data_IF_633925451169
#
_entry.id   IF_633925451169
#
_cell.length_a   1.000
_cell.length_b   1.000
_cell.length_c   1.000
_cell.angle_alpha   90.00
_cell.angle_beta   90.00
_cell.angle_gamma   90.00
#
_symmetry.space_group_name_H-M   'P 1'
#
loop_
_entity.id
_entity.type
_entity.pdbx_description
1 polymer ?
#
# COMPACT_ATOMS: atom_id res chain seq x y z
N UNK A 1 -12.51 -9.17 -36.09
CA UNK A 1 -11.57 -8.15 -36.75
C UNK A 1 -13.58 -8.07 -37.95
N UNK A 2 -13.38 -9.03 -38.66
CA UNK A 2 -14.48 -8.74 -39.97
C UNK A 2 -16.07 -8.13 -39.15
N UNK A 3 -16.51 -9.08 -38.29
CA UNK A 3 -17.49 -8.44 -37.37
C UNK A 3 -17.70 -7.09 -37.45
N UNK A 4 -16.47 -6.98 -36.28
CA UNK A 4 -16.45 -5.20 -35.98
C UNK A 4 -16.23 -4.61 -37.00
N UNK A 5 -15.47 -4.69 -37.65
CA UNK A 5 -15.57 -3.20 -39.09
C UNK A 5 -16.91 -3.68 -39.46
N UNK A 6 -17.76 -4.81 -40.20
CA UNK A 6 -18.74 -4.30 -40.93
C UNK A 6 -19.34 -3.70 -39.89
N UNK A 7 -20.12 -4.13 -38.63
CA UNK A 7 -20.46 -3.29 -37.59
C UNK A 7 -20.43 -2.12 -37.66
N UNK A 8 -19.16 -1.45 -37.47
CA UNK A 8 -18.32 -0.10 -37.58
C UNK A 8 -19.22 0.46 -38.68
N UNK A 9 -18.87 -0.10 -40.17
CA UNK A 9 -19.90 0.72 -40.93
C UNK A 9 -21.27 0.63 -41.06
N UNK A 10 -21.60 -0.46 -41.00
CA UNK A 10 -23.33 -0.35 -40.86
C UNK A 10 -24.12 0.12 -39.97
N UNK A 11 -24.05 0.98 -39.13
CA UNK A 11 -24.45 1.43 -37.97
C UNK A 11 -24.73 3.35 -38.71
N UNK A 12 -25.92 3.61 -38.34
CA UNK A 12 -26.11 5.07 -38.65
C UNK A 12 -25.03 5.96 -37.57
N UNK A 13 -24.41 6.16 -36.78
CA UNK A 13 -23.96 6.17 -35.86
C UNK A 13 -22.91 5.32 -35.41
N UNK A 14 -21.46 6.13 -35.21
CA UNK A 14 -20.38 5.11 -34.82
C UNK A 14 -19.61 6.03 -33.40
N UNK A 15 -19.39 5.26 -32.72
CA UNK A 15 -19.05 5.97 -31.38
C UNK A 15 -18.03 5.41 -30.96
N UNK A 16 -16.91 5.91 -30.24
CA UNK A 16 -16.02 5.35 -29.08
C UNK A 16 -15.93 6.01 -28.08
N UNK A 17 -15.27 5.53 -27.00
CA UNK A 17 -15.36 5.77 -25.62
C UNK A 17 -13.94 7.59 -25.64
N UNK A 18 -13.01 6.95 -26.31
CA UNK A 18 -11.76 8.15 -26.39
C UNK A 18 -11.46 8.77 -27.56
N UNK A 19 -11.01 9.74 -27.44
CA UNK A 19 -10.16 9.96 -28.64
C UNK A 19 -9.20 9.14 -29.48
N UNK A 20 -8.06 8.78 -28.24
CA UNK A 20 -7.43 7.79 -28.59
C UNK A 20 -7.91 6.46 -29.61
N UNK A 21 -8.75 5.95 -29.13
CA UNK A 21 -9.32 4.99 -29.85
C UNK A 21 -10.35 5.24 -30.75
N UNK A 22 -10.96 6.99 -31.22
CA UNK A 22 -11.21 7.42 -32.25
C UNK A 22 -10.33 7.23 -33.48
N UNK A 23 -8.94 7.62 -33.02
CA UNK A 23 -7.94 7.05 -33.69
C UNK A 23 -7.42 5.76 -34.34
N UNK A 24 -7.75 5.24 -33.08
CA UNK A 24 -7.15 3.69 -33.65
C UNK A 24 -8.45 3.11 -34.42
N UNK A 25 -9.55 3.51 -34.32
CA UNK A 25 -10.49 2.80 -34.99
C UNK A 25 -10.61 3.60 -37.05
N UNK A 26 -10.37 4.97 -36.56
CA UNK A 26 -10.24 5.17 -38.00
C UNK A 26 -9.00 4.76 -38.61
N UNK A 27 -8.14 4.19 -38.38
CA UNK A 27 -6.98 3.23 -38.86
C UNK A 27 -7.14 1.88 -38.70
N UNK A 28 -7.58 1.32 -37.96
CA UNK A 28 -8.01 -0.16 -37.94
C UNK A 28 -9.38 -0.55 -38.54
N UNK A 29 -10.48 0.08 -38.31
CA UNK A 29 -11.64 -0.24 -38.83
C UNK A 29 -12.37 1.05 -40.15
N UNK A 30 -11.38 2.04 -40.32
CA UNK A 30 -11.67 2.57 -42.16
C UNK A 30 -12.67 3.45 -41.58
N UNK A 31 -13.06 3.91 -40.21
CA UNK A 31 -14.61 4.98 -40.10
C UNK A 31 -13.90 5.99 -38.72
N UNK A 32 -14.07 7.31 -39.39
CA UNK A 32 -13.80 7.86 -38.35
C UNK A 32 -15.24 8.10 -37.21
N UNK A 33 -15.21 7.79 -35.82
CA UNK A 33 -16.31 8.08 -34.70
C UNK A 33 -17.07 9.39 -35.47
N UNK A 34 -18.19 9.79 -35.32
CA UNK A 34 -19.02 10.20 -35.09
C UNK A 34 -19.12 11.43 -34.07
N UNK A 35 -18.80 10.35 -32.59
CA UNK A 35 -19.16 11.33 -30.99
C UNK A 35 -18.36 10.08 -30.66
N UNK A 36 -17.73 11.04 -29.68
CA UNK A 36 -17.18 10.34 -28.42
C UNK A 36 -17.88 10.07 -27.20
N UNK A 37 -17.83 9.27 -26.87
CA UNK A 37 -18.86 8.95 -25.89
C UNK A 37 -18.69 8.21 -24.64
N UNK A 38 -17.37 9.32 -23.85
CA UNK A 38 -16.64 8.76 -22.60
C UNK A 38 -17.48 7.94 -21.44
N UNK A 39 -16.71 7.08 -20.87
CA UNK A 39 -17.08 5.96 -19.38
C UNK A 39 -17.53 7.63 -18.28
N UNK A 40 -18.25 7.24 -18.21
CA UNK A 40 -19.04 8.29 -17.04
C UNK A 40 -18.97 7.35 -15.68
N UNK A 41 -19.05 7.94 -14.27
CA UNK A 41 -18.95 7.23 -13.10
C UNK A 41 -20.71 7.97 -12.11
N UNK A 42 -21.16 7.08 -11.14
CA UNK A 42 -21.74 7.98 -10.52
C UNK A 42 -21.22 8.39 -9.22
N UNK A 43 -20.59 9.68 -9.40
CA UNK A 43 -19.99 10.53 -7.96
C UNK A 43 -20.80 10.42 -7.34
N UNK A 44 -20.47 9.54 -5.91
CA UNK A 44 -21.40 10.34 -4.50
C UNK A 44 -20.74 11.62 -4.45
N UNK A 45 -21.69 12.81 -4.22
CA UNK A 45 -20.89 13.75 -3.99
C UNK A 45 -21.28 14.06 -2.46
N UNK A 46 -20.06 13.81 -1.70
CA UNK A 46 -20.01 13.98 -0.44
C UNK A 46 -20.54 14.96 0.12
N UNK A 47 -21.55 15.36 1.12
CA UNK A 47 -22.00 16.21 1.70
C UNK A 47 -21.28 17.47 2.12
N UNK A 48 -20.09 16.75 2.49
CA UNK A 48 -19.07 18.18 3.14
C UNK A 48 -17.48 17.33 2.48
N UNK A 49 -16.82 18.40 1.90
CA UNK A 49 -15.86 18.05 1.21
C UNK A 49 -14.52 17.82 2.55
N UNK A 50 -14.60 18.22 3.94
CA UNK A 50 -13.66 17.47 4.47
C UNK A 50 -13.89 16.18 4.98
N UNK A 51 -14.71 15.51 4.95
CA UNK A 51 -15.49 14.24 4.98
C UNK A 51 -14.73 13.35 4.30
N UNK A 52 -13.66 13.74 2.98
CA UNK A 52 -13.15 12.73 2.19
C UNK A 52 -11.42 12.99 2.78
N UNK A 53 -11.20 14.05 3.09
CA UNK A 53 -9.78 14.23 4.00
C UNK A 53 -9.78 13.59 5.57
N UNK A 54 -10.43 13.15 6.14
CA UNK A 54 -10.87 12.19 7.17
C UNK A 54 -10.78 11.11 7.12
N UNK A 55 -11.67 10.64 6.04
CA UNK A 55 -11.36 9.36 5.23
C UNK A 55 -9.96 8.71 4.60
N UNK A 56 -9.49 9.71 3.91
CA UNK A 56 -8.31 9.49 3.70
C UNK A 56 -7.01 9.27 4.59
N UNK A 57 -7.10 9.83 6.27
CA UNK A 57 -6.44 10.06 7.24
C UNK A 57 -6.37 8.67 7.90
N UNK A 58 -7.98 7.96 8.40
CA UNK A 58 -7.96 6.86 8.67
C UNK A 58 -7.54 5.83 8.09
N UNK A 59 -8.10 5.74 6.50
CA UNK A 59 -7.54 4.91 5.90
C UNK A 59 -5.88 4.91 5.88
N UNK A 60 -5.16 6.02 5.77
CA UNK A 60 -3.76 6.02 5.21
C UNK A 60 -2.87 5.25 7.02
N UNK A 61 -3.89 5.30 8.29
CA UNK A 61 -3.25 4.78 9.27
C UNK A 61 -3.70 3.02 9.17
N UNK A 62 -4.51 2.49 8.61
CA UNK A 62 -4.60 1.25 8.46
C UNK A 62 -3.82 0.79 7.30
N UNK A 63 -2.85 1.78 6.13
CA UNK A 63 -1.88 1.48 5.75
C UNK A 63 -0.66 1.41 6.46
N UNK A 64 -0.86 2.72 7.15
CA UNK A 64 0.42 2.10 8.59
C UNK A 64 0.71 1.00 9.26
N UNK A 65 -0.31 0.76 9.70
CA UNK A 65 -0.26 -0.50 10.28
C UNK A 65 0.36 -1.72 9.69
N UNK A 66 -0.46 -1.81 8.52
CA UNK A 66 0.52 -2.86 7.61
C UNK A 66 1.99 -2.85 7.18
N UNK A 67 2.11 -1.39 6.83
CA UNK A 67 3.42 -1.09 6.41
C UNK A 67 4.41 -1.59 7.80
N UNK A 68 3.75 -1.03 8.89
CA UNK A 68 4.92 -1.70 10.37
C UNK A 68 4.89 -3.01 10.41
N UNK A 69 3.92 -3.60 10.03
CA UNK A 69 3.62 -5.48 10.24
C UNK A 69 4.98 -5.89 8.70
N UNK A 70 4.70 -5.14 7.87
CA UNK A 70 5.60 -5.59 6.40
C UNK A 70 7.13 -5.61 6.92
N UNK A 71 7.56 -4.23 7.08
CA UNK A 71 8.88 -3.56 7.66
C UNK A 71 8.99 -3.84 8.51
N UNK A 72 8.48 -4.99 9.99
CA UNK A 72 9.43 -5.56 10.75
C UNK A 72 10.57 -5.56 11.31
N UNK A 73 11.41 -5.12 11.96
CA UNK A 73 12.67 -4.87 11.89
C UNK A 73 13.72 -4.12 10.94
N UNK A 74 12.94 -3.19 10.24
CA UNK A 74 13.41 -2.30 9.32
C UNK A 74 12.87 -1.59 9.45
N UNK A 75 12.34 -0.75 10.86
CA UNK A 75 11.50 0.56 10.34
C UNK A 75 12.32 1.46 10.95
N UNK A 76 13.33 2.28 9.91
CA UNK A 76 14.00 3.08 10.04
C UNK A 76 13.62 4.44 9.60
N UNK A 77 12.38 4.72 9.11
CA UNK A 77 11.62 5.87 8.56
C UNK A 77 10.46 6.10 9.32
N UNK A 78 10.55 7.73 8.92
CA UNK A 78 8.78 8.09 9.66
C UNK A 78 7.78 8.23 8.57
N UNK A 79 6.49 7.75 9.00
CA UNK A 79 5.33 7.57 8.25
C UNK A 79 4.78 8.60 8.32
N UNK A 80 5.31 9.80 8.77
CA UNK A 80 4.67 11.45 8.27
C UNK A 80 4.89 11.88 7.70
N UNK A 81 6.45 11.34 6.86
CA UNK A 81 7.17 12.09 5.61
C UNK A 81 6.97 10.92 4.64
N UNK A 82 6.63 9.59 5.12
CA UNK A 82 6.11 8.44 4.24
C UNK A 82 4.65 8.91 2.81
N UNK A 83 5.22 8.95 1.53
CA UNK A 83 4.16 8.82 0.52
C UNK A 83 3.72 7.46 -0.25
N UNK A 84 3.24 7.18 0.00
CA UNK A 84 2.09 6.31 -0.77
C UNK A 84 1.49 6.22 -2.17
N UNK A 85 2.11 5.54 -3.00
CA UNK A 85 2.24 5.58 -4.32
C UNK A 85 1.50 3.83 -4.87
N UNK A 86 0.54 4.16 -5.55
CA UNK A 86 0.16 2.40 -5.94
C UNK A 86 -0.23 2.81 -7.42
N UNK A 87 0.00 1.63 -7.99
CA UNK A 87 -0.56 1.11 -9.67
C UNK A 87 -1.65 -0.08 -9.50
N UNK A 88 -2.53 -0.28 -9.81
CA UNK A 88 -3.72 -1.38 -10.03
C UNK A 88 -4.66 -1.72 -11.36
N UNK A 89 -4.67 -2.69 -11.48
CA UNK A 89 -5.49 -3.10 -12.59
C UNK A 89 -5.07 -4.50 -13.03
N UNK A 90 -6.02 -4.99 -14.13
CA UNK A 90 -5.61 -6.36 -14.89
C UNK A 90 -3.72 -6.32 -14.70
N UNK A 91 -3.31 -7.88 -14.61
CA UNK A 91 -2.08 -7.53 -14.87
C UNK A 91 -1.62 -8.08 -16.28
N UNK A 92 -1.49 -6.99 -16.82
CA UNK A 92 -0.90 -6.45 -18.16
C UNK A 92 0.35 -5.79 -17.68
N UNK A 93 1.61 -6.31 -18.06
CA UNK A 93 3.09 -5.46 -17.71
C UNK A 93 2.88 -4.24 -18.40
N UNK A 94 2.80 -4.12 -19.91
CA UNK A 94 3.40 -3.35 -20.69
C UNK A 94 2.05 -2.28 -21.06
N UNK A 95 0.83 -2.53 -21.20
CA UNK A 95 -0.53 -1.99 -21.53
C UNK A 95 -0.61 -1.31 -20.30
N UNK A 96 -0.46 -1.85 -18.73
CA UNK A 96 -0.67 -1.03 -17.72
C UNK A 96 0.55 -0.25 -17.45
N UNK A 97 1.79 -0.09 -17.91
CA UNK A 97 2.93 0.68 -18.03
C UNK A 97 3.15 0.51 -16.45
N UNK A 98 4.16 -0.49 -15.86
CA UNK A 98 3.91 -1.39 -14.96
C UNK A 98 5.51 -1.26 -15.38
N UNK A 99 6.18 -1.65 -16.14
CA UNK A 99 7.45 -1.52 -16.89
C UNK A 99 8.12 -0.45 -16.61
N UNK A 100 7.56 0.95 -17.01
CA UNK A 100 7.30 2.54 -17.01
C UNK A 100 7.66 2.94 -15.51
N UNK A 101 6.69 2.09 -14.66
CA UNK A 101 6.57 2.76 -13.20
C UNK A 101 7.61 1.91 -12.40
N UNK A 102 8.00 1.36 -12.72
CA UNK A 102 9.18 0.31 -11.88
C UNK A 102 10.05 1.24 -12.23
N UNK A 103 10.64 1.48 -14.01
CA UNK A 103 12.02 2.08 -13.82
C UNK A 103 11.89 3.58 -13.55
N UNK A 104 10.97 4.30 -13.11
CA UNK A 104 10.66 5.68 -13.05
C UNK A 104 10.87 5.83 -11.30
N UNK A 105 10.41 4.50 -10.43
CA UNK A 105 10.61 4.39 -9.29
C UNK A 105 12.18 4.09 -9.03
N UNK A 106 13.07 3.14 -9.56
CA UNK A 106 14.16 3.29 -9.82
C UNK A 106 15.56 4.56 -9.69
N UNK A 107 14.92 5.30 -10.64
CA UNK A 107 15.25 6.47 -11.08
C UNK A 107 15.22 7.51 -9.69
N UNK A 108 13.69 7.82 -9.32
CA UNK A 108 13.16 8.46 -8.34
C UNK A 108 14.17 8.10 -7.07
N UNK A 109 14.36 6.95 -6.65
CA UNK A 109 15.18 5.90 -5.43
C UNK A 109 16.72 6.83 -5.66
N UNK A 110 17.52 6.54 -6.63
CA UNK A 110 18.67 7.18 -7.29
C UNK A 110 18.53 8.71 -7.09
N UNK A 111 17.36 9.46 -7.47
CA UNK A 111 17.62 10.95 -7.05
C UNK A 111 17.18 11.39 -5.60
N UNK A 112 16.28 10.73 -4.67
CA UNK A 112 16.29 10.89 -3.58
C UNK A 112 17.77 10.06 -2.73
N UNK A 113 17.99 9.18 -2.82
CA UNK A 113 19.30 9.09 -2.39
C UNK A 113 20.69 10.20 -2.36
N UNK A 114 20.81 11.06 -3.73
CA UNK A 114 21.36 12.12 -3.65
C UNK A 114 21.14 13.07 -3.27
N UNK A 115 19.78 13.49 -3.37
CA UNK A 115 19.09 14.89 -2.93
C UNK A 115 19.09 14.97 -1.33
N UNK A 116 19.05 13.50 -0.44
CA UNK A 116 18.73 13.75 0.51
C UNK A 116 17.69 14.03 1.23
N UNK A 117 16.08 14.27 1.19
CA UNK A 117 14.98 14.74 1.11
C UNK A 117 14.77 13.88 2.47
N UNK A 118 14.85 14.16 3.68
CA UNK A 118 13.77 13.39 4.82
C UNK A 118 12.14 12.86 4.27
N UNK A 119 12.07 12.11 3.32
CA UNK A 119 11.36 11.74 2.64
C UNK A 119 10.83 10.21 2.17
N UNK A 120 10.61 9.18 2.47
CA UNK A 120 10.32 7.70 2.12
C UNK A 120 9.05 7.29 1.20
N UNK A 121 9.05 6.48 -0.18
CA UNK A 121 8.10 6.25 -0.80
C UNK A 121 7.76 4.99 -0.83
N UNK A 122 6.74 4.42 -0.13
CA UNK A 122 6.33 3.13 -0.17
C UNK A 122 5.39 3.29 -1.75
N UNK A 123 5.81 2.31 -2.66
CA UNK A 123 4.97 1.71 -3.89
C UNK A 123 4.01 0.93 -3.95
N UNK A 124 2.99 0.20 -4.20
CA UNK A 124 2.29 -0.76 -4.14
C UNK A 124 1.88 -1.27 -5.69
N UNK A 125 2.04 -2.76 -5.86
CA UNK A 125 1.65 -2.77 -7.40
C UNK A 125 0.66 -3.94 -7.03
N UNK A 126 -0.59 -4.04 -7.02
CA UNK A 126 -1.64 -4.21 -7.20
C UNK A 126 -2.53 -4.79 -8.26
N UNK A 127 -1.67 -5.74 -8.70
CA UNK A 127 -1.69 -6.84 -9.77
C UNK A 127 -2.43 -8.28 -9.51
N UNK A 128 -3.42 -8.95 -10.11
CA UNK A 128 -4.11 -10.13 -9.56
C UNK A 128 -2.60 -11.18 -10.50
N UNK A 129 -1.95 -11.85 -9.76
CA UNK A 129 -1.45 -13.01 -10.32
C UNK A 129 -1.77 -14.51 -9.37
N UNK A 130 -1.34 -15.39 -10.52
CA UNK A 130 -1.30 -16.71 -10.01
C UNK A 130 -0.27 -17.04 -8.92
N UNK A 131 -1.20 -17.09 -7.64
CA UNK A 131 -0.44 -17.11 -6.87
C UNK A 131 -0.79 -18.56 -5.59
N UNK A 132 0.25 -18.97 -4.46
CA UNK A 132 0.05 -19.78 -3.76
C UNK A 132 -0.09 -19.68 -2.34
N UNK A 133 -1.12 -18.70 -1.91
CA UNK A 133 -1.18 -17.86 -0.11
C UNK A 133 -0.78 -17.18 -0.12
N UNK A 134 -0.51 -16.62 0.90
CA UNK A 134 0.20 -15.21 1.21
C UNK A 134 1.66 -15.99 1.81
N UNK A 135 2.99 -15.53 2.13
CA UNK A 135 3.94 -15.88 2.07
C UNK A 135 4.22 -15.70 3.83
N UNK A 136 5.02 -16.86 4.08
CA UNK A 136 4.99 -16.95 5.65
C UNK A 136 5.55 -15.63 6.73
N UNK A 137 6.20 -15.16 5.83
CA UNK A 137 7.70 -13.98 6.70
C UNK A 137 6.27 -12.52 6.83
N UNK A 138 5.50 -12.32 5.62
CA UNK A 138 4.03 -11.07 5.52
C UNK A 138 3.52 -11.97 6.86
N UNK A 139 2.81 -12.88 6.99
CA UNK A 139 1.67 -13.12 7.97
C UNK A 139 2.57 -12.79 9.62
N UNK A 140 3.79 -13.35 9.64
CA UNK A 140 4.73 -13.40 10.66
C UNK A 140 4.98 -12.21 10.80
N UNK A 141 5.38 -10.90 10.23
CA UNK A 141 5.42 -9.96 10.57
C UNK A 141 3.97 -9.23 11.41
N UNK A 142 2.91 -9.25 10.57
CA UNK A 142 1.83 -8.89 11.09
C UNK A 142 1.74 -9.45 12.40
N UNK A 143 1.47 -11.10 12.61
CA UNK A 143 1.29 -11.25 13.94
C UNK A 143 2.24 -10.78 15.12
N UNK A 144 3.21 -10.56 14.69
CA UNK A 144 4.18 -10.33 15.95
C UNK A 144 4.20 -8.39 16.11
N UNK A 145 4.01 -7.78 15.23
CA UNK A 145 3.79 -6.38 15.17
C UNK A 145 2.51 -5.83 16.19
N UNK A 146 1.19 -7.10 15.51
CA UNK A 146 -0.18 -7.11 16.80
C UNK A 146 0.39 -7.64 17.97
N UNK A 147 1.01 -9.06 18.45
CA UNK A 147 1.21 -9.07 19.81
C UNK A 147 2.38 -8.20 20.41
N UNK A 148 2.84 -7.18 20.02
CA UNK A 148 3.79 -6.15 20.24
C UNK A 148 2.49 -5.04 20.82
N UNK A 149 1.54 -4.81 20.06
CA UNK A 149 0.49 -3.76 20.19
C UNK A 149 -0.30 -4.01 21.41
N UNK A 150 -0.54 -5.44 21.46
CA UNK A 150 -1.74 -5.76 22.77
C UNK A 150 -1.15 -5.75 24.10
N UNK A 151 0.17 -6.08 23.93
CA UNK A 151 1.43 -6.42 24.97
C UNK A 151 1.31 -5.01 25.61
N UNK A 152 2.46 -3.16 24.60
CA UNK A 152 1.82 -2.55 25.13
C UNK A 152 0.59 -1.87 25.51
N UNK A 153 -0.60 -2.42 25.07
CA UNK A 153 -1.79 -1.83 25.22
C UNK A 153 -2.35 -1.98 27.03
N UNK A 154 -1.89 -3.41 26.83
CA UNK A 154 -2.19 -4.23 28.75
C UNK A 154 -1.52 -3.28 29.40
N UNK A 155 0.22 -3.09 29.48
CA UNK A 155 1.20 -2.14 29.92
C UNK A 155 0.22 -0.54 30.11
N UNK A 156 -0.40 -0.05 28.99
CA UNK A 156 -0.59 1.17 29.64
C UNK A 156 -1.60 1.02 30.01
N UNK A 157 -2.97 0.61 30.08
CA UNK A 157 -4.04 0.16 30.99
C UNK A 157 -3.49 0.20 32.16
N UNK A 158 -2.13 -0.66 32.57
CA UNK A 158 -1.55 -1.11 34.22
C UNK A 158 -0.65 0.45 34.37
N UNK A 159 -0.33 1.11 33.97
CA UNK A 159 0.20 2.55 34.33
C UNK A 159 -0.76 3.41 34.47
N UNK A 160 -1.62 3.37 33.24
CA UNK A 160 -3.18 4.09 33.54
C UNK A 160 -3.51 3.80 35.11
N UNK A 161 -3.73 2.81 35.84
CA UNK A 161 -4.49 2.62 36.86
C UNK A 161 -3.25 2.96 38.14
N UNK A 162 -1.90 2.38 38.17
CA UNK A 162 -0.93 2.89 39.08
C UNK A 162 -0.95 4.41 39.21
N UNK A 163 -0.98 4.98 38.13
CA UNK A 163 -0.51 6.68 37.80
C UNK A 163 -1.85 7.23 39.19
N UNK A 164 -3.18 7.07 38.23
CA UNK A 164 -4.24 6.90 39.00
C UNK A 164 -4.47 6.89 40.52
N UNK A 165 -3.94 5.33 40.84
CA UNK A 165 -3.77 5.08 42.61
C UNK A 165 -2.57 6.08 43.16
N UNK A 166 -1.63 6.37 42.37
CA UNK A 166 -0.45 7.32 43.10
C UNK A 166 -1.07 8.62 43.37
N UNK A 167 -1.60 9.03 41.95
CA UNK A 167 -1.93 10.27 42.17
C UNK A 167 -3.41 11.18 43.42
N UNK A 168 -4.33 9.66 43.44
CA UNK A 168 -4.85 9.62 44.89
C UNK A 168 -4.33 9.87 46.12
N UNK A 169 -3.15 9.39 45.93
CA UNK A 169 -2.40 9.24 47.19
C UNK A 169 -1.68 10.58 48.09
N UNK A 170 -2.17 12.07 47.07
CA UNK A 170 -1.28 13.06 46.97
C UNK A 170 0.22 12.80 46.58
N UNK A 171 0.47 12.01 45.95
CA UNK A 171 2.06 11.67 45.52
C UNK A 171 2.11 11.94 43.78
N UNK A 172 3.06 12.46 43.39
CA UNK A 172 3.69 12.50 42.04
C UNK A 172 4.27 11.16 41.70
N UNK A 173 3.62 9.90 41.43
CA UNK A 173 4.73 9.09 40.30
C UNK A 173 5.47 8.98 39.69
N UNK A 174 6.54 8.05 40.49
CA UNK A 174 8.05 8.33 39.83
C UNK A 174 7.65 6.94 38.90
N UNK A 175 8.92 7.04 38.04
CA UNK A 175 9.25 6.19 36.37
C UNK A 175 9.16 4.21 37.20
N UNK A 176 9.49 4.21 37.98
CA UNK A 176 9.82 3.12 38.84
C UNK A 176 8.42 2.64 39.42
N UNK A 177 7.47 3.80 39.74
CA UNK A 177 6.28 3.02 40.35
C UNK A 177 4.89 2.81 38.63
N UNK A 178 5.30 3.35 37.94
CA UNK A 178 5.10 3.75 36.84
C UNK A 178 5.14 2.03 35.20
N UNK A 179 6.23 1.84 35.59
CA UNK A 179 6.85 0.84 34.87
C UNK A 179 7.78 -0.34 35.57
N UNK A 180 7.12 -1.21 35.57
CA UNK A 180 7.58 -2.62 36.74
C UNK A 180 8.65 -3.24 35.83
N UNK A 181 9.29 -3.85 36.69
CA UNK A 181 10.36 -4.97 35.97
C UNK A 181 9.61 -6.19 35.23
N UNK A 182 8.33 -6.28 35.47
CA UNK A 182 7.74 -7.41 34.62
C UNK A 182 7.53 -7.25 33.46
N UNK A 183 6.92 -5.81 33.35
CA UNK A 183 6.64 -5.20 31.93
C UNK A 183 7.42 -4.92 30.77
N UNK A 184 9.02 -4.39 31.85
CA UNK A 184 10.19 -4.50 30.93
C UNK A 184 10.42 -5.76 30.22
N UNK A 185 10.36 -6.88 31.04
CA UNK A 185 10.01 -8.22 30.56
C UNK A 185 9.39 -8.90 29.43
N UNK A 186 8.16 -8.32 29.72
CA UNK A 186 7.38 -8.62 28.52
C UNK A 186 7.94 -7.80 26.74
N UNK A 187 8.16 -6.57 27.50
CA UNK A 187 8.30 -5.60 25.94
C UNK A 187 9.94 -6.26 25.29
N UNK A 188 10.54 -6.80 26.21
CA UNK A 188 11.97 -7.12 25.82
C UNK A 188 11.93 -8.48 25.35
N UNK A 189 10.74 -9.53 25.35
CA UNK A 189 10.37 -10.92 24.48
C UNK A 189 9.76 -10.00 23.40
N UNK A 190 8.65 -9.08 23.49
CA UNK A 190 8.47 -8.72 22.21
C UNK A 190 9.47 -8.35 20.95
N UNK A 191 10.60 -7.55 21.76
CA UNK A 191 11.81 -7.08 21.01
C UNK A 191 12.37 -7.78 20.33
N UNK A 192 12.80 -8.73 21.19
CA UNK A 192 13.53 -9.80 20.45
C UNK A 192 12.78 -10.62 19.53
N UNK A 193 11.30 -11.14 19.60
CA UNK A 193 10.58 -11.68 18.54
C UNK A 193 10.45 -10.55 17.31
N UNK A 194 10.81 -9.58 17.04
CA UNK A 194 11.02 -8.32 16.28
C UNK A 194 12.18 -8.56 15.08
N UNK A 195 13.06 -9.35 15.83
CA UNK A 195 14.69 -9.41 14.76
C UNK A 195 14.56 -10.06 14.11
N UNK A 196 14.85 -9.75 13.01
CA UNK A 196 15.16 -10.50 11.46
C UNK A 196 16.23 -10.63 10.95
N UNK A 197 16.79 -11.23 10.27
CA UNK A 197 17.92 -11.88 9.75
C UNK A 197 17.86 -11.14 8.12
N UNK A 198 16.83 -10.67 7.23
CA UNK A 198 16.69 -10.26 6.15
C UNK A 198 15.58 -9.57 5.73
N UNK A 199 15.72 -8.98 4.60
CA UNK A 199 15.03 -7.46 4.23
C UNK A 199 13.70 -7.70 3.88
N UNK A 200 12.92 -7.26 3.90
CA UNK A 200 11.23 -6.77 3.88
C UNK A 200 11.37 -7.61 2.74
N UNK A 201 10.40 -8.38 2.52
CA UNK A 201 10.24 -9.15 1.12
C UNK A 201 9.13 -8.00 0.23
N UNK A 202 9.68 -8.23 -1.45
CA UNK A 202 8.79 -7.32 -2.07
C UNK A 202 7.45 -7.37 -2.41
N UNK A 203 7.20 -8.89 -2.54
CA UNK A 203 5.84 -9.51 -2.76
C UNK A 203 5.17 -9.79 -1.62
N UNK A 204 4.25 -9.93 -1.05
CA UNK A 204 3.03 -10.52 0.25
C UNK A 204 2.88 -12.20 -0.08
N UNK A 205 2.91 -12.44 -1.62
CA UNK A 205 2.55 -13.66 -1.31
C UNK A 205 3.19 -14.80 -2.39
N UNK A 206 3.14 -16.20 -2.30
CA UNK A 206 4.30 -16.97 -2.84
C UNK A 206 3.60 -17.16 -4.72
N UNK A 207 4.31 -16.60 -5.34
CA UNK A 207 4.39 -16.38 -6.84
C UNK A 207 3.98 -17.52 -7.63
N UNK A 208 3.24 -18.04 -8.26
CA UNK A 208 3.99 -19.18 -8.88
C UNK A 208 4.37 -18.86 -10.13
N UNK A 209 5.50 -19.44 -10.24
CA UNK A 209 6.92 -19.21 -11.41
C UNK A 209 7.51 -17.51 -11.25
N UNK A 210 7.86 -17.35 -9.79
CA UNK A 210 8.80 -16.26 -9.55
C UNK A 210 9.68 -15.81 -10.70
N UNK A 211 10.50 -16.49 -10.91
CA UNK A 211 11.48 -16.13 -11.96
C UNK A 211 11.03 -15.65 -13.45
N UNK A 212 9.78 -15.82 -13.57
CA UNK A 212 9.06 -15.34 -14.97
C UNK A 212 8.35 -14.70 -15.03
N UNK A 213 7.95 -14.12 -13.28
CA UNK A 213 7.03 -13.32 -13.41
C UNK A 213 7.62 -12.07 -14.08
N UNK A 214 6.96 -10.95 -14.40
CA UNK A 214 7.57 -9.59 -15.39
C UNK A 214 7.96 -8.76 -14.12
N UNK A 215 6.72 -8.09 -13.06
CA UNK A 215 6.85 -8.06 -12.53
C UNK A 215 8.00 -7.95 -11.00
N UNK A 216 8.19 -9.31 -10.95
CA UNK A 216 9.26 -9.66 -9.81
C UNK A 216 10.75 -9.55 -10.73
N UNK A 217 10.75 -10.02 -11.97
CA UNK A 217 11.62 -9.32 -12.96
C UNK A 217 12.18 -8.19 -13.27
N UNK A 218 11.41 -7.62 -12.97
CA UNK A 218 11.89 -6.04 -13.54
C UNK A 218 12.21 -5.51 -12.19
N UNK A 219 12.23 -5.75 -10.76
CA UNK A 219 12.12 -5.39 -9.50
C UNK A 219 13.31 -6.13 -9.24
N UNK A 220 14.20 -7.10 -9.92
CA UNK A 220 15.31 -7.86 -9.30
C UNK A 220 16.63 -6.80 -9.78
#
# INVERSE_FOLDING_TARGET
>A
YCMERAAAHLCHVFTTVSDITGIEAENLLKRKPDIITPNGLNVKKFSALHEFQNLHAVSKEKIHEFVRGHFYGHFDFDLDKTLYFFTAGRYEFGNKGADIFIEALARLNHYLKTSKPDVTVIAFMIFPARTNNFNVESLRGHAVTKSLRDTIHAIQQDIGKRMYECCLSGRLPDTQDLLQKDDLIKIKRCLYALQRNGLPPVTTHNVVDDWNDPILAAIR
#
